data_IF_377195284210
#
_entry.id   IF_377195284210
#
_cell.length_a   1.000
_cell.length_b   1.000
_cell.length_c   1.000
_cell.angle_alpha   90.00
_cell.angle_beta   90.00
_cell.angle_gamma   90.00
#
_symmetry.space_group_name_H-M   'P 1'
#
loop_
_entity.id
_entity.type
_entity.pdbx_description
1 polymer ?
#
# COMPACT_ATOMS: atom_id res chain seq x y z
N UNK A 1 12.13 10.44 22.55
CA UNK A 1 11.63 11.33 21.23
C UNK A 1 10.34 10.12 20.83
N UNK A 2 9.26 10.36 20.99
CA UNK A 2 8.00 9.75 20.86
C UNK A 2 8.61 9.04 19.26
N UNK A 3 8.57 8.16 18.74
CA UNK A 3 8.79 7.28 17.52
C UNK A 3 7.65 7.52 16.89
N UNK A 4 7.83 8.84 15.85
CA UNK A 4 6.93 8.49 14.99
C UNK A 4 6.26 7.93 14.26
N UNK A 5 4.83 7.90 14.44
CA UNK A 5 3.79 6.51 13.48
C UNK A 5 5.06 6.44 12.20
N UNK A 6 5.28 5.09 12.74
CA UNK A 6 5.91 4.55 10.69
C UNK A 6 4.51 3.26 10.67
N UNK A 7 3.37 4.13 10.40
CA UNK A 7 1.97 3.78 9.91
C UNK A 7 1.74 4.23 8.19
N UNK A 8 2.19 3.50 7.19
CA UNK A 8 1.78 3.29 5.77
C UNK A 8 0.38 3.09 5.46
N UNK A 9 -0.96 4.43 5.44
CA UNK A 9 -1.81 4.01 4.61
C UNK A 9 -1.30 3.58 3.38
N UNK A 10 -2.13 2.17 3.01
CA UNK A 10 -2.52 1.38 1.41
C UNK A 10 -3.64 1.49 1.29
N UNK A 11 -3.84 2.85 -0.13
CA UNK A 11 -5.34 2.80 -0.95
C UNK A 11 -5.14 2.32 -2.04
N UNK A 12 -5.44 1.02 -2.26
CA UNK A 12 -5.13 -0.08 -3.42
C UNK A 12 -6.13 -0.76 -3.71
N UNK A 13 -6.31 -1.55 -4.87
CA UNK A 13 -7.55 -2.66 -5.41
C UNK A 13 -7.17 -3.89 -4.19
N UNK A 14 -8.26 -4.51 -4.15
CA UNK A 14 -8.46 -5.94 -3.69
C UNK A 14 -8.95 -7.04 -4.47
N UNK A 15 -9.05 -6.78 -5.74
CA UNK A 15 -9.40 -7.95 -6.90
C UNK A 15 -8.72 -9.05 -6.89
N UNK A 16 -8.86 -10.35 -7.11
CA UNK A 16 -7.82 -11.01 -7.19
C UNK A 16 -6.57 -11.00 -8.18
N UNK A 17 -6.75 -10.18 -9.25
CA UNK A 17 -6.20 -9.94 -10.05
C UNK A 17 -4.55 -9.20 -9.65
N UNK A 18 -5.26 -8.39 -8.67
CA UNK A 18 -4.05 -7.16 -7.97
C UNK A 18 -3.39 -7.80 -6.30
N UNK A 19 -3.89 -9.03 -6.46
CA UNK A 19 -3.12 -9.78 -4.87
C UNK A 19 -1.73 -9.74 -4.49
N UNK A 20 -0.58 -10.46 -5.67
CA UNK A 20 0.69 -10.36 -5.88
C UNK A 20 0.70 -8.57 -5.39
N UNK A 21 0.09 -7.58 -6.47
CA UNK A 21 0.52 -6.23 -6.39
C UNK A 21 0.54 -5.95 -4.90
N UNK A 22 -0.68 -6.39 -4.15
CA UNK A 22 -1.00 -6.16 -2.87
C UNK A 22 0.27 -7.16 -1.68
N UNK A 23 0.64 -7.57 -1.92
CA UNK A 23 1.38 -8.66 -1.53
C UNK A 23 2.73 -7.75 -1.34
N UNK A 24 3.25 -6.96 -2.69
CA UNK A 24 4.52 -6.76 -2.96
C UNK A 24 4.79 -5.40 -2.21
N UNK A 25 3.22 -4.50 -1.97
CA UNK A 25 3.08 -3.59 -1.55
C UNK A 25 3.45 -3.56 0.19
N UNK A 26 2.91 -4.23 0.67
CA UNK A 26 2.84 -4.93 2.16
C UNK A 26 4.00 -5.50 2.47
N UNK A 27 4.54 -6.01 1.84
CA UNK A 27 6.27 -6.60 2.12
C UNK A 27 7.26 -5.45 1.83
N UNK A 28 7.20 -4.77 1.24
CA UNK A 28 7.69 -3.68 0.60
C UNK A 28 8.19 -2.33 2.08
N UNK A 29 6.58 -2.49 2.37
CA UNK A 29 6.76 -1.52 3.67
C UNK A 29 7.02 -2.59 5.02
N UNK A 30 6.96 -3.74 5.58
CA UNK A 30 6.93 -4.19 6.66
C UNK A 30 8.82 -4.64 6.40
N UNK A 31 9.47 -4.62 4.86
CA UNK A 31 10.86 -4.78 5.19
C UNK A 31 11.12 -3.25 5.65
N UNK A 32 10.47 -2.65 5.09
CA UNK A 32 11.33 -1.20 4.89
C UNK A 32 11.26 -0.68 6.71
N UNK A 33 10.73 -1.71 7.76
CA UNK A 33 10.36 -1.50 9.09
C UNK A 33 9.17 -0.01 9.26
N UNK A 34 8.52 -0.42 8.38
CA UNK A 34 7.08 0.25 8.66
C UNK A 34 5.99 -0.59 8.96
N UNK A 35 4.76 -0.24 9.36
CA UNK A 35 3.64 -1.49 10.03
C UNK A 35 2.48 -0.54 8.77
N UNK A 36 2.61 -1.45 7.93
CA UNK A 36 1.09 -1.03 6.89
C UNK A 36 -0.32 -1.44 7.21
N UNK A 37 -1.30 -0.25 6.70
CA UNK A 37 -1.89 0.31 7.27
C UNK A 37 -3.15 -0.20 6.07
N UNK A 38 -4.55 -1.12 6.20
CA UNK A 38 -5.44 -0.79 5.03
C UNK A 38 -6.82 -0.90 5.55
N UNK A 39 -7.85 -0.62 5.27
CA UNK A 39 -9.26 -0.73 4.87
C UNK A 39 -9.94 -2.88 5.44
N UNK A 40 -8.60 -3.40 4.85
CA UNK A 40 -8.49 -4.91 5.42
C UNK A 40 -8.27 -5.06 7.07
N UNK A 41 -7.74 -4.08 8.10
CA UNK A 41 -7.46 -4.55 9.31
C UNK A 41 -8.61 -5.13 10.22
N UNK A 42 -9.43 -4.57 9.71
CA UNK A 42 -11.17 -4.51 10.33
C UNK A 42 -11.80 -5.14 9.59
N UNK A 43 -12.32 -6.32 10.42
CA UNK A 43 -13.70 -6.90 9.60
C UNK A 43 -14.50 -6.96 10.62
N UNK A 44 -14.81 -5.79 10.98
CA UNK A 44 -16.43 -5.33 11.55
C UNK A 44 -17.60 -4.74 11.19
N UNK A 45 -18.41 -5.77 10.88
CA UNK A 45 -19.57 -5.40 9.91
C UNK A 45 -20.55 -4.30 10.90
N UNK A 46 -20.43 -3.54 12.39
CA UNK A 46 -20.59 -3.00 12.52
C UNK A 46 -20.14 -1.11 12.31
N UNK A 47 -19.18 -1.07 12.01
CA UNK A 47 -18.97 -0.09 11.40
C UNK A 47 -18.69 0.83 10.13
N UNK A 48 -18.96 1.55 9.72
CA UNK A 48 -18.67 2.30 8.04
C UNK A 48 -17.30 1.85 7.37
N UNK A 49 -17.40 1.47 6.77
CA UNK A 49 -15.89 1.47 5.69
C UNK A 49 -15.54 2.38 5.82
N UNK A 50 -16.37 3.44 5.44
CA UNK A 50 -15.66 4.80 5.65
C UNK A 50 -15.10 5.74 6.28
N UNK A 51 -15.88 5.65 8.02
CA UNK A 51 -15.25 5.37 9.04
C UNK A 51 -13.68 4.93 9.71
N UNK A 52 -13.92 3.77 9.18
CA UNK A 52 -12.46 3.15 9.55
C UNK A 52 -11.29 3.77 8.37
N UNK A 53 -11.76 3.83 6.99
CA UNK A 53 -10.65 4.59 6.61
C UNK A 53 -10.07 6.12 7.10
N UNK A 54 -11.01 6.59 7.23
CA UNK A 54 -10.80 7.84 7.63
C UNK A 54 -9.89 8.02 9.12
N UNK A 55 -10.50 7.06 10.02
CA UNK A 55 -9.73 6.83 11.02
C UNK A 55 -7.99 6.29 10.58
N UNK A 56 -8.04 5.12 10.06
CA UNK A 56 -6.59 4.61 9.72
C UNK A 56 -5.80 6.00 8.80
N UNK A 57 -6.41 6.51 8.17
CA UNK A 57 -5.48 7.96 7.14
C UNK A 57 -5.52 9.10 8.78
N UNK A 58 -6.08 9.57 9.54
CA UNK A 58 -5.72 10.01 10.59
C UNK A 58 -4.40 9.47 11.11
N UNK A 59 -4.59 8.43 11.77
CA UNK A 59 -3.14 7.80 12.35
C UNK A 59 -2.08 7.62 11.38
N UNK A 60 -2.06 7.54 10.53
CA UNK A 60 -0.97 7.29 9.21
C UNK A 60 0.19 8.67 8.49
N UNK A 61 0.95 8.59 8.97
CA UNK A 61 2.11 9.61 8.56
C UNK A 61 1.86 9.36 6.84
N UNK A 62 2.46 8.01 6.58
CA UNK A 62 2.63 8.05 5.27
C UNK A 62 1.69 7.47 4.32
N UNK A 63 1.66 7.51 2.93
CA UNK A 63 0.13 7.08 2.19
C UNK A 63 0.92 6.45 1.00
N UNK A 64 0.92 4.76 0.32
CA UNK A 64 0.81 4.80 -1.12
C UNK A 64 -0.51 4.09 -1.54
N UNK A 65 -1.08 5.32 -2.60
CA UNK A 65 -2.44 5.38 -3.44
C UNK A 65 -1.87 4.63 -4.77
N UNK A 66 -2.40 3.73 -4.59
CA UNK A 66 -2.43 3.04 -6.38
C UNK A 66 -3.73 3.37 -7.04
N UNK A 67 -3.73 4.23 -7.74
CA UNK A 67 -5.17 4.77 -8.80
C UNK A 67 -5.56 4.00 -9.76
N UNK A 68 -4.67 2.63 -10.01
CA UNK A 68 -4.69 1.95 -11.36
C UNK A 68 -5.93 1.58 -12.02
N UNK A 69 -6.90 1.20 -10.72
CA UNK A 69 -8.25 0.45 -11.12
C UNK A 69 -9.22 1.46 -11.36
N UNK A 70 -9.21 2.21 -11.97
CA UNK A 70 -9.90 3.49 -12.23
C UNK A 70 -10.29 3.03 -13.36
N UNK A 71 -11.19 2.21 -13.77
CA UNK A 71 -11.60 1.41 -14.69
C UNK A 71 -13.31 0.97 -14.83
N UNK A 72 -14.04 0.99 -16.17
CA UNK A 72 -14.93 0.48 -15.92
C UNK A 72 -15.31 -0.68 -15.52
N UNK A 73 -16.23 -1.27 -14.85
CA UNK A 73 -16.96 -2.17 -13.99
C UNK A 73 -18.62 -1.64 -13.90
N UNK A 74 -19.20 -2.92 -13.79
CA UNK A 74 -20.99 -3.65 -13.61
C UNK A 74 -21.51 -3.37 -14.71
N UNK A 75 -23.09 -3.50 -14.96
CA UNK A 75 -23.72 -3.10 -15.77
C UNK A 75 -24.67 -2.11 -15.55
N UNK A 76 -24.91 -1.34 -16.33
CA UNK A 76 -23.72 -0.36 -17.34
C UNK A 76 -22.94 -0.33 -16.49
N UNK A 77 -21.68 -0.13 -17.18
CA UNK A 77 -20.38 -0.11 -16.82
C UNK A 77 -20.20 1.29 -16.26
N UNK A 78 -19.90 1.41 -14.79
CA UNK A 78 -19.62 2.37 -14.27
C UNK A 78 -17.71 2.43 -13.96
N UNK A 79 -17.28 3.54 -13.84
CA UNK A 79 -15.92 3.62 -13.32
C UNK A 79 -15.65 3.52 -11.99
N UNK A 80 -15.36 2.88 -11.28
CA UNK A 80 -14.81 2.86 -10.13
C UNK A 80 -13.83 4.19 -9.02
N UNK A 81 -14.65 4.75 -8.60
CA UNK A 81 -13.94 6.21 -7.79
C UNK A 81 -13.52 6.09 -5.99
N UNK A 82 -13.20 4.88 -5.98
CA UNK A 82 -12.98 4.59 -4.36
C UNK A 82 -11.46 4.81 -4.34
N UNK A 83 -10.52 4.38 -5.44
CA UNK A 83 -9.01 4.87 -4.82
C UNK A 83 -8.81 6.43 -4.93
N UNK A 84 -9.01 7.24 -5.98
CA UNK A 84 -9.21 8.29 -5.88
C UNK A 84 -9.78 9.05 -4.92
N UNK A 85 -10.59 8.67 -4.07
CA UNK A 85 -11.92 9.04 -3.15
C UNK A 85 -10.78 9.56 -2.06
N UNK A 86 -10.14 7.97 -1.87
CA UNK A 86 -9.25 7.50 -0.47
C UNK A 86 -7.97 8.78 -0.52
N UNK A 87 -7.85 8.66 -2.34
CA UNK A 87 -6.44 9.48 -2.03
C UNK A 87 -7.23 11.11 -1.75
N UNK A 88 -8.08 11.89 -2.02
CA UNK A 88 -8.29 13.17 -2.18
C UNK A 88 -8.68 12.88 -0.44
N UNK A 89 -9.47 11.79 0.59
CA UNK A 89 -8.95 12.46 1.62
C UNK A 89 -7.90 12.37 2.33
N UNK A 90 -7.00 11.90 1.86
CA UNK A 90 -5.41 11.86 2.47
C UNK A 90 -4.89 13.21 2.10
N UNK A 91 -4.91 13.47 1.31
CA UNK A 91 -4.11 14.74 0.60
C UNK A 91 -5.46 16.55 1.34
N UNK A 92 -6.88 15.82 1.48
CA UNK A 92 -7.52 16.69 1.96
C UNK A 92 -7.21 17.39 3.58
N UNK A 93 -6.48 16.34 4.34
CA UNK A 93 -6.03 15.88 5.83
C UNK A 93 -4.93 16.47 5.68
N UNK A 94 -3.84 16.18 4.72
CA UNK A 94 -2.71 16.92 5.21
C UNK A 94 -2.39 18.37 4.08
N UNK A 95 -4.00 18.61 3.90
CA UNK A 95 -3.72 20.01 3.67
C UNK A 95 -4.70 21.28 4.15
N UNK A 96 -5.64 20.85 4.70
CA UNK A 96 -5.93 21.34 5.72
C UNK A 96 -6.84 20.49 7.11
N UNK A 97 -5.54 19.89 7.44
CA UNK A 97 -5.60 19.23 8.75
C UNK A 97 -4.83 20.20 9.73
N UNK A 98 -4.63 19.87 10.90
CA UNK A 98 -3.42 20.18 11.79
C UNK A 98 -2.30 20.15 11.50
N UNK A 99 -1.31 20.56 12.34
CA UNK A 99 0.16 20.77 12.14
C UNK A 99 1.42 19.08 12.10
N UNK A 100 0.02 17.87 12.77
CA UNK A 100 0.66 16.49 12.27
C UNK A 100 0.15 16.23 11.36
N UNK A 101 -0.96 16.49 10.66
CA UNK A 101 -2.08 16.14 9.73
C UNK A 101 -0.79 16.90 8.25
N UNK A 102 -0.63 18.04 8.45
CA UNK A 102 0.89 18.92 6.95
C UNK A 102 1.70 18.17 6.98
N UNK A 103 2.38 17.08 8.15
CA UNK A 103 3.36 16.36 7.97
C UNK A 103 3.06 15.35 7.35
N UNK A 104 2.19 14.68 6.65
CA UNK A 104 1.91 13.47 5.67
C UNK A 104 2.18 13.81 4.95
N UNK A 105 2.87 12.69 4.12
CA UNK A 105 3.78 12.55 2.70
C UNK A 105 2.97 10.83 2.00
N UNK A 106 2.63 10.82 0.88
CA UNK A 106 2.20 10.19 0.16
C UNK A 106 2.94 9.89 -1.20
N UNK A 107 3.30 8.46 -1.68
CA UNK A 107 3.25 8.17 -2.83
C UNK A 107 2.11 7.80 -3.82
N UNK A 108 1.70 7.95 -5.17
CA UNK A 108 1.33 7.71 -5.75
C UNK A 108 1.48 7.10 -6.71
N UNK A 109 0.82 6.10 -7.14
CA UNK A 109 1.25 4.66 -8.49
C UNK A 109 0.14 4.75 -9.14
N UNK A 110 0.22 4.48 -10.31
CA UNK A 110 -0.43 3.94 -11.26
C UNK A 110 0.06 2.86 -12.28
N UNK A 111 -0.90 2.36 -12.91
CA UNK A 111 -0.61 1.06 -14.18
C UNK A 111 0.70 1.66 -14.81
N UNK A 112 0.02 2.93 -15.52
CA UNK A 112 0.45 3.32 -16.80
C UNK A 112 0.88 4.95 -16.29
N UNK A 113 1.90 5.47 -16.89
CA UNK A 113 2.24 6.58 -16.47
C UNK A 113 1.71 7.80 -17.58
N UNK A 114 1.05 8.94 -16.53
CA UNK A 114 0.38 10.26 -17.13
C UNK A 114 -1.21 9.92 -17.37
N UNK A 115 -1.53 8.44 -17.54
CA UNK A 115 -3.09 7.88 -17.13
C UNK A 115 -3.91 8.63 -16.79
N UNK A 116 -3.50 8.78 -15.42
CA UNK A 116 -4.06 9.59 -14.37
C UNK A 116 -5.06 11.32 -14.80
N UNK A 117 -3.76 11.89 -15.96
CA UNK A 117 -4.56 12.91 -16.92
C UNK A 117 -5.41 13.28 -17.25
N UNK A 118 -6.27 11.83 -17.48
CA UNK A 118 -7.47 11.49 -18.47
C UNK A 118 -8.71 11.80 -17.36
N UNK A 119 -8.53 11.45 -16.00
CA UNK A 119 -9.57 11.04 -14.80
C UNK A 119 -9.43 11.97 -13.59
N UNK A 120 -8.33 12.60 -13.40
CA UNK A 120 -7.91 13.37 -12.44
C UNK A 120 -6.85 14.36 -12.37
N UNK A 121 -6.86 14.94 -13.62
CA UNK A 121 -6.06 16.15 -14.48
C UNK A 121 -5.44 17.18 -13.27
N UNK A 122 -5.97 17.74 -11.72
CA UNK A 122 -5.22 18.05 -11.31
C UNK A 122 -4.26 17.80 -10.46
N UNK A 123 -4.06 16.58 -10.48
CA UNK A 123 -2.93 15.42 -10.18
C UNK A 123 -1.55 15.58 -11.21
N UNK A 124 -1.84 16.68 -12.18
CA UNK A 124 -0.55 17.06 -12.89
C UNK A 124 0.33 18.07 -12.30
N UNK A 125 1.36 17.71 -12.34
CA UNK A 125 2.65 17.95 -12.01
C UNK A 125 3.04 17.59 -10.36
N UNK A 126 2.36 16.05 -10.10
CA UNK A 126 2.59 15.22 -8.77
C UNK A 126 3.56 14.52 -9.60
N UNK A 127 4.28 13.76 -8.70
CA UNK A 127 5.40 12.85 -9.70
C UNK A 127 4.89 11.73 -9.22
N UNK A 128 3.76 11.42 -9.86
CA UNK A 128 2.95 9.74 -10.09
C UNK A 128 4.26 8.78 -10.89
N UNK A 129 4.45 7.72 -9.87
CA UNK A 129 5.16 6.37 -10.63
C UNK A 129 4.52 5.95 -11.33
N UNK A 130 4.43 5.10 -12.54
CA UNK A 130 3.93 3.78 -13.07
C UNK A 130 4.78 2.68 -12.91
N UNK A 131 4.11 1.55 -12.66
CA UNK A 131 4.31 0.28 -11.82
C UNK A 131 4.11 -0.69 -12.96
N UNK A 132 3.19 -0.19 -14.29
CA UNK A 132 3.40 -1.49 -15.27
C UNK A 132 2.73 -2.77 -15.13
N UNK A 133 2.04 -2.74 -14.00
CA UNK A 133 1.40 -4.55 -12.86
C UNK A 133 2.48 -5.27 -13.01
N UNK A 134 4.00 -4.26 -12.50
CA UNK A 134 5.38 -5.12 -12.01
C UNK A 134 5.38 -5.16 -10.56
N UNK A 135 5.08 -6.57 -10.34
CA UNK A 135 5.14 -6.24 -8.38
C UNK A 135 6.78 -5.80 -8.06
N UNK A 136 8.13 -6.11 -8.86
CA UNK A 136 9.56 -5.79 -9.27
C UNK A 136 9.68 -3.85 -9.16
N UNK A 137 9.19 -3.73 -10.08
CA UNK A 137 9.31 -2.13 -10.00
C UNK A 137 8.15 -1.36 -9.15
N UNK A 138 7.26 -2.07 -8.35
CA UNK A 138 6.70 -1.46 -7.36
C UNK A 138 7.05 -1.57 -6.09
N UNK A 139 7.98 -2.46 -5.63
CA UNK A 139 8.96 -2.54 -4.51
C UNK A 139 9.92 -1.35 -4.62
N UNK A 140 10.16 -1.71 -5.93
CA UNK A 140 11.48 -0.40 -6.41
C UNK A 140 11.16 0.73 -6.20
N UNK A 141 10.31 1.61 -6.05
CA UNK A 141 9.39 2.34 -5.71
C UNK A 141 9.29 2.79 -4.76
N UNK A 142 8.48 2.11 -3.76
CA UNK A 142 7.56 2.02 -2.61
C UNK A 142 8.84 1.93 -1.71
N UNK A 143 10.53 1.83 -1.78
CA UNK A 143 11.40 0.94 -1.22
C UNK A 143 12.05 2.64 -1.27
N UNK A 144 12.36 3.28 -2.24
CA UNK A 144 12.93 4.49 -2.76
C UNK A 144 12.53 5.29 -1.93
N UNK A 145 10.88 5.56 -2.25
CA UNK A 145 10.08 6.41 -1.51
C UNK A 145 10.63 6.43 -0.16
N UNK A 146 10.36 5.34 0.85
CA UNK A 146 10.21 5.30 2.20
C UNK A 146 11.42 5.76 2.45
N UNK A 147 12.68 5.01 1.67
CA UNK A 147 14.10 5.52 2.73
C UNK A 147 13.78 7.36 2.16
N UNK A 148 13.55 7.63 1.12
CA UNK A 148 14.12 9.46 1.28
C UNK A 148 13.25 9.94 1.52
N UNK A 149 11.38 9.60 1.73
CA UNK A 149 10.41 10.20 2.94
C UNK A 149 11.10 10.38 4.27
N UNK A 150 11.53 8.96 4.62
CA UNK A 150 11.78 9.13 6.39
C UNK A 150 12.86 8.82 6.75
N UNK A 151 14.13 9.25 5.92
CA UNK A 151 15.47 9.33 6.21
C UNK A 151 16.12 8.30 6.50
N UNK A 152 15.23 6.89 6.73
CA UNK A 152 16.15 5.71 7.44
C UNK A 152 17.25 4.89 6.42
N UNK A 153 18.26 4.90 7.17
CA UNK A 153 19.34 4.05 6.78
C UNK A 153 19.42 2.40 6.34
N UNK A 154 17.75 1.70 7.31
CA UNK A 154 17.85 0.51 7.34
C UNK A 154 16.74 0.21 6.15
N UNK A 155 16.17 1.20 5.44
CA UNK A 155 15.40 0.73 4.26
C UNK A 155 16.18 -0.25 3.34
N UNK A 156 16.28 -1.47 2.88
CA UNK A 156 17.18 -1.96 2.08
C UNK A 156 16.78 -1.30 0.31
N UNK A 157 17.81 -1.64 -0.60
CA UNK A 157 17.52 -1.40 -1.98
C UNK A 157 16.24 -2.02 -2.86
N UNK A 158 16.04 -1.01 -3.26
CA UNK A 158 14.57 -1.49 -4.11
C UNK A 158 15.20 -2.81 -4.68
N UNK A 159 15.70 -2.93 -5.52
CA UNK A 159 15.98 -4.33 -6.50
C UNK A 159 16.75 -5.64 -5.29
N UNK A 160 17.15 -4.99 -4.13
CA UNK A 160 17.45 -6.13 -3.23
C UNK A 160 16.29 -6.87 -2.55
N UNK A 161 15.63 -5.86 -2.02
CA UNK A 161 13.91 -6.47 -1.90
C UNK A 161 13.27 -6.82 -2.85
N UNK A 162 13.35 -6.88 -3.60
CA UNK A 162 12.38 -6.90 -5.28
C UNK A 162 12.74 -8.51 -4.85
N UNK A 163 14.14 -9.01 -5.24
CA UNK A 163 14.60 -10.59 -5.18
C UNK A 163 14.15 -10.90 -3.83
N UNK A 164 14.27 -10.29 -2.59
CA UNK A 164 14.11 -11.10 -1.40
C UNK A 164 12.25 -11.60 -1.85
N UNK A 165 11.17 -10.43 -2.15
CA UNK A 165 10.16 -10.80 -2.07
C UNK A 165 9.89 -11.95 -3.37
N UNK A 166 10.35 -12.12 -4.07
CA UNK A 166 10.47 -13.16 -4.92
C UNK A 166 10.32 -14.53 -4.25
N UNK A 167 11.66 -14.55 -3.56
CA UNK A 167 12.00 -15.91 -2.28
C UNK A 167 10.85 -15.93 -1.37
N UNK A 168 10.13 -14.86 -0.73
CA UNK A 168 9.21 -14.70 0.30
C UNK A 168 7.86 -15.82 -0.40
N UNK A 169 7.45 -14.95 -2.24
CA UNK A 169 6.12 -15.28 -2.90
C UNK A 169 6.87 -17.26 -3.04
N UNK A 170 8.13 -17.45 -2.92
CA UNK A 170 8.31 -19.12 -3.19
C UNK A 170 8.07 -19.80 -2.31
N UNK A 171 8.62 -19.19 -1.21
CA UNK A 171 8.07 -19.76 0.52
C UNK A 171 7.06 -19.56 1.19
N UNK A 172 6.08 -18.51 0.33
CA UNK A 172 4.47 -18.78 0.81
C UNK A 172 3.39 -19.76 0.53
N UNK A 173 3.48 -20.83 -0.17
CA UNK A 173 2.86 -21.78 0.03
C UNK A 173 2.87 -22.71 1.32
N UNK A 174 4.20 -22.74 1.28
CA UNK A 174 4.19 -23.84 2.60
C UNK A 174 4.18 -23.14 3.86
N UNK A 175 4.90 -21.73 4.22
CA UNK A 175 4.29 -20.79 5.05
C UNK A 175 3.24 -21.21 5.57
N UNK A 176 1.87 -20.85 4.97
CA UNK A 176 0.34 -21.23 4.42
C UNK A 176 0.07 -22.74 5.11
N UNK A 177 0.99 -23.40 4.81
CA UNK A 177 0.77 -24.99 5.24
C UNK A 177 0.75 -25.19 6.21
N UNK A 178 2.06 -24.55 7.14
CA UNK A 178 2.53 -24.51 8.11
C UNK A 178 1.57 -24.11 9.67
N UNK A 179 0.27 -22.87 8.63
CA UNK A 179 -0.62 -22.80 9.29
C UNK A 179 -2.08 -23.11 9.06
N UNK A 180 -2.07 -24.17 8.51
CA UNK A 180 -3.08 -24.73 7.79
C UNK A 180 -4.27 -23.96 7.03
N UNK A 181 -3.50 -22.85 6.38
CA UNK A 181 -4.30 -22.13 5.39
C UNK A 181 -3.81 -22.49 4.02
N UNK A 182 -4.76 -21.85 2.92
CA UNK A 182 -4.56 -21.73 1.41
C UNK A 182 -4.19 -20.53 1.40
N UNK A 183 -3.66 -19.93 0.41
CA UNK A 183 -3.04 -18.85 0.38
C UNK A 183 -4.03 -17.73 0.07
N UNK A 184 -5.35 -17.94 -0.91
CA UNK A 184 -6.47 -17.29 -1.26
C UNK A 184 -7.01 -16.90 0.04
N UNK A 185 -7.18 -17.67 0.94
CA UNK A 185 -7.99 -17.50 2.83
C UNK A 185 -6.94 -16.58 3.59
N UNK A 186 -5.86 -16.13 3.39
CA UNK A 186 -4.96 -15.45 4.31
C UNK A 186 -5.45 -14.10 4.05
N UNK A 187 -5.88 -13.45 5.07
CA UNK A 187 -6.36 -12.26 5.37
C UNK A 187 -4.87 -11.44 5.69
N UNK A 188 -5.58 -10.02 5.90
CA UNK A 188 -4.17 -8.93 6.20
C UNK A 188 -3.37 -9.13 7.25
N UNK A 189 -4.46 -9.55 8.15
CA UNK A 189 -3.64 -10.19 9.63
C UNK A 189 -2.25 -11.25 9.00
N UNK A 190 -2.46 -12.38 8.33
CA UNK A 190 -1.67 -13.28 8.11
C UNK A 190 -0.44 -12.82 6.91
N UNK A 191 -1.23 -11.98 6.04
CA UNK A 191 -0.09 -11.56 5.33
C UNK A 191 0.99 -10.32 5.97
N UNK A 192 0.58 -9.92 7.29
CA UNK A 192 1.73 -8.39 7.70
C UNK A 192 2.72 -9.68 8.63
N UNK A 193 1.88 -10.74 9.51
CA UNK A 193 2.47 -11.83 10.38
C UNK A 193 3.43 -12.27 9.52
N UNK A 194 3.20 -13.34 8.27
CA UNK A 194 3.88 -13.92 7.97
C UNK A 194 5.06 -13.47 6.92
N UNK A 195 5.19 -12.03 6.63
CA UNK A 195 5.73 -11.34 5.99
C UNK A 195 6.98 -11.19 6.85
N UNK A 196 6.49 -10.60 8.13
CA UNK A 196 7.49 -9.79 9.54
C UNK A 196 8.51 -11.37 9.69
N UNK A 197 7.65 -12.55 10.29
CA UNK A 197 8.56 -13.28 10.67
C UNK A 197 9.86 -13.89 9.52
N UNK A 198 8.68 -13.62 8.39
CA UNK A 198 10.06 -14.32 7.01
C UNK A 198 11.28 -13.42 7.16
N UNK A 199 11.08 -11.97 7.09
CA UNK A 199 11.82 -10.80 7.16
C UNK A 199 12.39 -11.14 8.64
N UNK A 200 11.95 -11.53 9.87
CA UNK A 200 12.97 -11.64 10.75
C UNK A 200 13.88 -13.51 10.56
N UNK A 201 13.51 -14.15 9.93
CA UNK A 201 13.96 -15.21 9.62
C UNK A 201 15.43 -15.06 8.61
N UNK A 202 15.30 -14.24 7.84
CA UNK A 202 16.21 -13.69 7.19
C UNK A 202 17.56 -12.52 7.56
N UNK A 203 17.22 -12.19 8.80
CA UNK A 203 18.10 -11.25 9.24
C UNK A 203 19.23 -11.39 10.61
#
# INVERSE_FOLDING_TARGET
>A
MAAFARDVFINCPFDPAYRVMFRAIVFAITRSGFRARCALEVDDSSQNRWSLISDIVDQCRYGVHDISRTELDGDPPLPRFNMPLELGLFLGAKRFGDQIQKRKRCLVLDKERYRYQRFISDLAGQDIHGHGNDPTVCIEVVATWLRVQSRSKTVPGGRAMAREFEAFELALPQLCAGLQLEIDEMTFGDLTSLASEYIAAAL
#
